data_IF_070884021095
#
_entry.id   IF_070884021095
#
_cell.length_a   1.000
_cell.length_b   1.000
_cell.length_c   1.000
_cell.angle_alpha   90.00
_cell.angle_beta   90.00
_cell.angle_gamma   90.00
#
_symmetry.space_group_name_H-M   'P 1'
#
loop_
_entity.id
_entity.type
_entity.pdbx_description
1 polymer ?
#
# COMPACT_ATOMS: atom_id res chain seq x y z
N UNK A 1 -8.71 4.30 2.50
CA UNK A 1 -9.40 5.63 1.51
C UNK A 1 -8.93 6.38 2.85
N UNK A 2 -9.12 6.55 3.95
CA UNK A 2 -8.74 7.68 4.87
C UNK A 2 -7.40 8.18 4.69
N UNK A 3 -6.09 7.24 4.89
CA UNK A 3 -5.41 7.40 4.59
C UNK A 3 -4.71 8.65 3.43
N UNK A 4 -5.27 7.94 2.42
CA UNK A 4 -5.02 8.75 1.31
C UNK A 4 -5.59 10.09 1.06
N UNK A 5 -6.87 10.20 1.22
CA UNK A 5 -7.22 11.39 1.26
C UNK A 5 -6.64 12.44 2.55
N UNK A 6 -6.01 11.90 3.34
CA UNK A 6 -5.06 12.81 5.32
C UNK A 6 -3.73 13.11 3.90
N UNK A 7 -3.07 12.09 2.82
CA UNK A 7 -1.72 12.21 2.35
C UNK A 7 -2.40 13.35 1.26
N UNK A 8 -3.43 13.20 0.71
CA UNK A 8 -3.40 14.50 -0.74
C UNK A 8 -3.84 16.02 0.21
N UNK A 9 -4.20 15.77 0.87
CA UNK A 9 -4.98 16.88 2.08
C UNK A 9 -4.00 17.71 2.68
N UNK A 10 -3.21 17.11 3.33
CA UNK A 10 -1.21 17.35 3.97
C UNK A 10 -0.86 17.61 2.60
N UNK A 11 -0.36 17.14 1.11
CA UNK A 11 0.62 18.10 0.32
C UNK A 11 -0.26 18.61 -0.24
N UNK A 12 -1.51 19.21 0.07
CA UNK A 12 -2.38 20.48 -0.95
C UNK A 12 -2.83 19.70 -2.25
N UNK A 13 -2.58 18.39 -2.56
CA UNK A 13 -3.85 17.98 -3.71
C UNK A 13 -4.86 17.32 -3.98
N UNK A 14 -5.61 18.25 -5.10
CA UNK A 14 -6.70 18.23 -4.75
C UNK A 14 -7.26 16.42 -5.66
N UNK A 15 -7.82 15.90 -5.17
CA UNK A 15 -8.80 14.83 -5.62
C UNK A 15 -10.22 15.24 -6.85
N UNK A 16 -9.51 14.80 -7.58
CA UNK A 16 -10.23 15.13 -9.11
C UNK A 16 -11.70 13.78 -8.77
N UNK A 17 -11.66 12.45 -8.54
CA UNK A 17 -12.08 11.24 -8.57
C UNK A 17 -12.01 10.42 -7.85
N UNK A 18 -13.24 9.32 -7.08
CA UNK A 18 -12.73 8.83 -6.41
C UNK A 18 -14.07 7.65 -6.37
N UNK A 19 -13.40 6.62 -5.92
CA UNK A 19 -14.29 4.99 -5.68
C UNK A 19 -13.48 4.40 -4.79
N UNK A 20 -14.13 3.56 -4.05
CA UNK A 20 -14.63 2.39 -3.13
C UNK A 20 -15.71 1.18 -3.29
N UNK A 21 -14.69 -0.01 -3.48
CA UNK A 21 -15.68 -1.04 -3.46
C UNK A 21 -15.34 -2.15 -2.80
N UNK A 22 -16.31 -3.13 -2.19
CA UNK A 22 -16.17 -4.74 -1.52
C UNK A 22 -15.88 -5.45 -2.19
N UNK A 23 -15.68 -6.63 -2.25
CA UNK A 23 -15.66 -7.71 -3.25
C UNK A 23 -15.33 -8.55 -2.44
N UNK A 24 -14.87 -9.89 -3.09
CA UNK A 24 -15.32 -11.43 -2.40
C UNK A 24 -13.51 -11.51 -2.33
N UNK A 25 -12.62 -10.33 -2.68
CA UNK A 25 -11.16 -10.19 -2.65
C UNK A 25 -10.66 -8.90 -1.40
N UNK A 26 -11.93 -8.76 -0.95
CA UNK A 26 -11.81 -7.47 0.30
C UNK A 26 -12.14 -5.94 -0.27
N UNK A 27 -11.92 -5.25 0.48
CA UNK A 27 -11.99 -3.45 0.05
C UNK A 27 -10.83 -3.02 -0.79
N UNK A 28 -11.23 -2.42 -2.14
CA UNK A 28 -10.35 -1.90 -3.19
C UNK A 28 -11.03 -0.40 -3.45
N UNK A 29 -10.23 0.30 -3.95
CA UNK A 29 -10.57 1.69 -4.32
C UNK A 29 -9.93 2.04 -5.47
N UNK A 30 -9.90 3.26 -5.71
CA UNK A 30 -9.19 4.31 -6.49
C UNK A 30 -9.44 5.95 -6.66
N UNK A 31 -8.38 6.10 -6.99
CA UNK A 31 -8.25 8.17 -6.51
C UNK A 31 -7.77 8.52 -8.03
N UNK A 32 -8.54 9.25 -8.57
CA UNK A 32 -7.92 10.48 -9.60
C UNK A 32 -7.24 11.44 -8.78
N UNK A 33 -6.14 11.93 -8.43
CA UNK A 33 -5.40 12.58 -8.00
C UNK A 33 -5.03 13.91 -8.90
N UNK A 34 -4.79 15.50 -9.10
CA UNK A 34 -4.08 16.19 -9.64
C UNK A 34 -2.53 16.90 -8.84
N UNK A 35 -2.30 15.67 -9.47
CA UNK A 35 -0.54 15.53 -8.69
C UNK A 35 0.43 15.22 -9.82
N UNK A 36 1.67 15.53 -9.70
CA UNK A 36 3.37 14.72 -10.47
C UNK A 36 2.79 12.98 -9.73
N UNK A 37 2.96 12.66 -10.48
CA UNK A 37 3.00 11.16 -10.43
C UNK A 37 4.21 10.82 -9.99
N UNK A 38 5.21 11.06 -9.69
CA UNK A 38 6.27 10.97 -9.41
C UNK A 38 6.17 10.94 -8.03
N UNK A 39 5.92 12.40 -7.51
CA UNK A 39 6.19 12.98 -6.13
C UNK A 39 4.85 12.11 -5.28
N UNK A 40 3.47 11.74 -6.04
CA UNK A 40 2.60 11.13 -5.39
C UNK A 40 2.85 9.54 -5.34
N UNK A 41 3.86 8.90 -6.25
CA UNK A 41 4.18 7.43 -6.23
C UNK A 41 5.39 7.95 -4.86
N UNK A 42 6.15 8.52 -4.41
CA UNK A 42 7.17 8.32 -3.30
C UNK A 42 6.40 8.57 -2.20
N UNK A 43 5.35 9.45 -2.21
CA UNK A 43 4.75 9.49 -1.15
C UNK A 43 3.36 8.20 -0.80
N UNK A 44 2.86 7.83 -1.86
CA UNK A 44 2.48 6.82 -1.15
C UNK A 44 3.05 5.50 -0.85
N UNK A 45 4.50 5.25 -1.11
CA UNK A 45 5.52 4.31 -1.17
C UNK A 45 5.98 4.87 0.79
N UNK A 46 6.00 5.72 1.55
CA UNK A 46 6.44 6.51 2.28
C UNK A 46 4.98 6.02 3.00
N UNK A 47 4.09 6.19 2.65
CA UNK A 47 2.62 5.80 3.48
C UNK A 47 2.60 4.79 3.75
N UNK A 48 3.25 3.63 2.57
CA UNK A 48 3.19 2.12 3.37
C UNK A 48 4.27 1.66 4.23
N UNK A 49 5.12 2.59 4.29
CA UNK A 49 5.88 2.08 5.61
C UNK A 49 5.69 2.71 6.50
N UNK A 50 5.33 3.58 6.81
CA UNK A 50 4.98 5.05 7.85
C UNK A 50 4.39 4.03 8.73
N UNK A 51 2.82 4.02 7.72
CA UNK A 51 1.63 3.57 8.41
C UNK A 51 1.57 2.20 9.35
N UNK A 52 0.80 2.00 10.42
CA UNK A 52 0.77 1.26 11.11
C UNK A 52 0.34 -0.34 10.38
N UNK A 53 -0.69 -0.50 9.42
CA UNK A 53 -1.27 -1.15 8.44
C UNK A 53 -0.65 -0.88 7.25
N UNK A 54 0.69 -0.31 6.90
CA UNK A 54 0.99 0.31 5.22
C UNK A 54 2.06 -1.16 5.06
N UNK A 55 2.13 -2.41 6.04
CA UNK A 55 2.53 -3.49 5.26
C UNK A 55 1.59 -4.29 4.72
N UNK A 56 -0.08 -3.84 4.72
CA UNK A 56 -0.78 -4.74 4.23
C UNK A 56 -1.51 -4.14 2.89
N UNK A 57 -0.87 -2.84 2.71
CA UNK A 57 -1.57 -2.22 1.62
C UNK A 57 -0.77 -2.49 0.39
N UNK A 58 -1.35 -2.44 -1.12
CA UNK A 58 -0.95 -2.45 -2.08
C UNK A 58 -1.23 -1.23 -2.91
N UNK A 59 -0.36 -0.01 -3.02
CA UNK A 59 -1.02 0.92 -3.55
C UNK A 59 0.32 1.16 -4.85
N UNK A 60 -0.64 1.13 -5.41
CA UNK A 60 -0.33 1.51 -7.13
C UNK A 60 -0.07 2.91 -7.55
N UNK A 61 0.69 3.86 -8.44
CA UNK A 61 0.65 5.03 -8.87
C UNK A 61 0.24 4.42 -10.51
N UNK A 62 -0.46 5.19 -10.90
CA UNK A 62 -0.37 5.23 -12.70
C UNK A 62 0.00 6.50 -12.96
N UNK A 63 0.30 6.71 -14.11
CA UNK A 63 0.51 7.85 -15.15
C UNK A 63 -0.47 8.29 -15.83
N UNK A 64 -0.81 9.25 -16.54
CA UNK A 64 -2.24 9.58 -16.89
C UNK A 64 -1.93 8.55 -18.51
N UNK A 65 -0.72 8.00 -18.76
CA UNK A 65 -0.59 7.48 -19.87
C UNK A 65 -1.07 5.91 -19.70
N UNK A 66 -1.20 5.48 -18.23
CA UNK A 66 -1.51 4.47 -17.72
C UNK A 66 -0.13 3.12 -17.09
N UNK A 67 0.93 4.16 -17.41
CA UNK A 67 2.13 3.20 -16.89
C UNK A 67 1.91 3.05 -15.67
N UNK A 68 1.79 2.18 -14.66
CA UNK A 68 2.07 1.91 -12.89
C UNK A 68 3.83 2.47 -12.73
N UNK A 69 4.18 3.22 -12.03
CA UNK A 69 5.21 3.58 -10.95
C UNK A 69 6.03 2.60 -10.37
N UNK A 70 7.30 2.18 -10.71
CA UNK A 70 7.47 1.24 -9.75
C UNK A 70 8.45 1.80 -8.77
N UNK A 71 8.92 0.47 -8.00
CA UNK A 71 9.78 1.35 -6.92
C UNK A 71 11.33 1.05 -7.51
N UNK A 72 11.79 0.44 -8.34
CA UNK A 72 12.96 0.47 -9.38
C UNK A 72 13.05 1.65 -10.26
N UNK A 73 12.21 2.66 -10.81
CA UNK A 73 11.85 3.94 -11.29
C UNK A 73 12.71 4.59 -10.09
N UNK A 74 12.41 4.80 -9.19
CA UNK A 74 13.07 5.37 -7.94
C UNK A 74 14.57 5.07 -7.72
N UNK A 75 15.14 4.04 -7.80
CA UNK A 75 16.01 3.52 -7.07
C UNK A 75 15.98 2.44 -5.98
N UNK A 76 14.81 2.60 -5.47
CA UNK A 76 14.20 2.15 -4.10
C UNK A 76 14.21 0.42 -3.76
N UNK A 77 14.59 -0.28 -2.89
CA UNK A 77 14.47 -1.35 -2.53
C UNK A 77 13.56 -1.95 -3.05
N UNK A 78 13.01 -3.78 -3.75
CA UNK A 78 12.06 -4.23 -3.47
C UNK A 78 10.96 -4.36 -1.97
N UNK A 79 9.85 -3.78 -1.92
CA UNK A 79 9.03 -4.51 -0.94
C UNK A 79 9.70 -5.62 -0.03
N UNK A 80 9.73 -5.59 0.92
CA UNK A 80 10.11 -6.29 1.72
C UNK A 80 9.01 -7.91 2.23
N UNK A 81 9.20 -8.89 2.29
CA UNK A 81 8.37 -10.18 2.61
C UNK A 81 8.29 -9.86 4.10
N UNK A 82 6.62 -10.13 4.23
CA UNK A 82 5.88 -9.97 5.66
C UNK A 82 6.51 -10.90 6.86
N UNK A 83 7.12 -11.94 6.30
CA UNK A 83 7.73 -12.83 6.94
C UNK A 83 9.24 -12.88 7.56
N UNK A 84 10.04 -12.92 6.25
CA UNK A 84 11.28 -12.92 6.44
C UNK A 84 12.20 -11.63 5.98
N UNK A 85 11.33 -10.59 5.62
CA UNK A 85 12.27 -9.79 5.20
C UNK A 85 12.94 -9.33 3.99
N UNK A 86 13.17 -10.57 3.13
CA UNK A 86 13.49 -10.81 2.06
C UNK A 86 12.40 -9.97 0.92
N UNK A 87 12.85 -10.14 -0.78
CA UNK A 87 12.36 -9.78 -1.47
C UNK A 87 10.71 -10.75 -1.59
N UNK A 88 9.25 -9.70 -1.37
CA UNK A 88 8.53 -10.22 -1.29
C UNK A 88 8.28 -10.84 -2.13
N UNK A 89 8.59 -10.33 -3.58
CA UNK A 89 8.56 -10.70 -5.07
C UNK A 89 9.06 -11.80 -5.21
N UNK A 90 10.18 -12.22 -4.30
CA UNK A 90 11.00 -13.83 -4.85
C UNK A 90 10.70 -14.54 -3.65
N UNK A 91 9.92 -14.41 -2.54
CA UNK A 91 8.95 -15.00 -1.53
C UNK A 91 7.74 -15.64 -2.50
N UNK A 92 6.99 -14.50 -2.94
CA UNK A 92 5.52 -15.32 -3.65
C UNK A 92 5.71 -15.93 -5.27
N UNK A 93 6.89 -15.80 -5.67
CA UNK A 93 7.20 -16.49 -6.95
C UNK A 93 7.51 -18.06 -6.51
N UNK A 94 8.73 -17.68 -5.32
CA UNK A 94 8.93 -19.20 -4.85
C UNK A 94 8.54 -19.80 -3.88
N UNK A 95 6.89 -19.43 -3.93
CA UNK A 95 6.11 -20.13 -2.24
C UNK A 95 6.77 -20.10 -0.82
N UNK A 96 7.88 -19.65 -0.74
CA UNK A 96 8.93 -19.88 0.35
C UNK A 96 7.98 -20.13 1.11
N UNK A 97 6.65 -19.41 2.05
CA UNK A 97 6.19 -19.51 2.97
C UNK A 97 4.99 -20.11 2.93
N UNK A 98 4.04 -20.64 3.55
CA UNK A 98 2.83 -21.18 4.09
C UNK A 98 1.91 -19.93 4.08
N UNK A 99 0.58 -20.12 3.40
CA UNK A 99 -0.41 -19.21 3.34
C UNK A 99 -1.14 -18.90 4.73
N UNK A 100 -1.09 -19.85 5.38
CA UNK A 100 -1.45 -20.11 6.81
C UNK A 100 -0.29 -19.19 8.20
N UNK A 101 0.87 -18.93 7.46
CA UNK A 101 1.54 -17.78 8.14
C UNK A 101 1.43 -16.66 7.77
N UNK A 102 1.13 -16.82 6.22
CA UNK A 102 1.14 -15.27 6.19
C UNK A 102 -0.13 -14.80 6.43
N UNK A 103 -1.04 -15.25 6.58
CA UNK A 103 -2.55 -15.23 7.44
C UNK A 103 -2.42 -14.73 8.82
N UNK A 104 -2.30 -15.72 9.44
CA UNK A 104 -1.59 -15.15 11.00
C UNK A 104 -1.17 -13.90 11.28
N UNK A 105 0.27 -13.44 10.24
CA UNK A 105 0.92 -12.54 10.40
C UNK A 105 -0.14 -11.04 10.07
N UNK A 106 -1.01 -11.33 9.18
CA UNK A 106 -1.51 -10.51 8.59
C UNK A 106 -2.92 -9.90 9.83
N UNK A 107 -3.30 -10.77 9.84
CA UNK A 107 -4.55 -10.90 11.37
C UNK A 107 -3.46 -10.04 12.23
N UNK A 108 -2.54 -10.34 12.78
CA UNK A 108 -1.95 -10.16 13.84
C UNK A 108 -1.60 -8.57 13.94
N UNK A 109 -0.99 -7.90 12.53
CA UNK A 109 -0.86 -6.31 12.31
C UNK A 109 -2.47 -6.27 12.58
N UNK A 110 -3.27 -6.52 11.64
CA UNK A 110 -4.93 -5.94 12.13
C UNK A 110 -4.87 -5.28 13.62
N UNK A 111 -4.94 -6.78 14.51
CA UNK A 111 -5.04 -6.86 15.86
C UNK A 111 -4.38 -6.01 16.79
N UNK A 112 -3.09 -5.73 16.49
CA UNK A 112 -2.18 -4.44 17.03
C UNK A 112 -2.69 -3.41 16.77
N UNK A 113 -3.22 -2.80 15.87
CA UNK A 113 -3.86 -1.82 15.36
C UNK A 113 -5.33 -1.08 15.83
N UNK A 114 -6.12 -2.11 16.49
CA UNK A 114 -7.10 -2.15 16.75
C UNK A 114 -7.18 -2.17 18.33
N UNK A 115 -6.18 -2.74 19.52
CA UNK A 115 -5.52 -2.19 20.54
C UNK A 115 -5.32 -0.97 20.39
N UNK A 116 -4.49 -0.24 19.72
CA UNK A 116 -3.96 0.98 19.85
C UNK A 116 -5.18 1.70 19.58
N UNK A 117 -6.27 1.52 19.17
CA UNK A 117 -7.43 2.43 19.07
C UNK A 117 -8.66 2.33 19.86
N UNK A 118 -8.55 1.52 20.67
CA UNK A 118 -9.55 1.04 22.29
C UNK A 118 -8.85 1.77 23.12
N UNK A 119 -7.81 2.50 23.44
CA UNK A 119 -7.16 3.17 24.70
C UNK A 119 -7.33 5.13 24.10
#
# INVERSE_FOLDING_TARGET
MTALRALAAKQGWQIQEQVALVSASGPEGMLSIAAPARDLKLATIELEHSHPLGRLWDIDVLTPEGEILSRRDYSLPPRRCLLCEQSAAVCARGKTHQLTDLLNRMEALLNDVDACNVN
#
